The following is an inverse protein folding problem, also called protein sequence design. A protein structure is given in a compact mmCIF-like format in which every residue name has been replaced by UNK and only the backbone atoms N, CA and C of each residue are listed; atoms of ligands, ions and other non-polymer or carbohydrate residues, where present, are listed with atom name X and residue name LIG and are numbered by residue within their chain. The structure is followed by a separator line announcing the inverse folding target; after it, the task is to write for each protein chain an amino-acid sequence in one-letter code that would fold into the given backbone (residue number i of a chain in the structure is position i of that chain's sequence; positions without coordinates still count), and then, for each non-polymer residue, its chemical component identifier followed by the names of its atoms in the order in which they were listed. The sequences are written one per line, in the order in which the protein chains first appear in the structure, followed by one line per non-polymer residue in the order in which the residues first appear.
data_IF_014505009173
#
_entry.id   IF_014505009173
#
_cell.length_a   1.000
_cell.length_b   1.000
_cell.length_c   1.000
_cell.angle_alpha   90.00
_cell.angle_beta   90.00
_cell.angle_gamma   90.00
#
_symmetry.space_group_name_H-M   'P 1'
#
loop_
_entity.id
_entity.type
_entity.pdbx_description
1 polymer ?
#
# COMPACT_ATOMS: atom_id res chain seq x y z
N UNK A 1 -36.86 -61.57 -3.07
CA UNK A 1 -36.17 -60.94 -3.32
C UNK A 1 -35.70 -59.86 -3.24
N UNK A 2 -34.92 -59.60 -2.14
CA UNK A 2 -34.83 -58.46 -0.97
C UNK A 2 -33.77 -57.02 -2.58
N UNK A 3 -34.65 -56.27 -2.84
CA UNK A 3 -33.77 -55.21 -3.71
C UNK A 3 -32.94 -54.11 -2.72
N UNK A 4 -31.60 -54.77 -2.56
CA UNK A 4 -30.90 -53.44 -1.83
C UNK A 4 -30.46 -52.49 -2.81
N UNK A 5 -31.63 -50.97 -2.01
CA UNK A 5 -31.10 -49.84 -2.66
C UNK A 5 -29.82 -49.01 -2.16
N UNK A 6 -29.10 -49.23 -2.63
CA UNK A 6 -27.35 -48.41 -2.08
C UNK A 6 -27.62 -47.10 -2.70
N UNK A 7 -28.09 -46.05 -1.53
CA UNK A 7 -27.59 -44.62 -1.59
C UNK A 7 -26.38 -44.10 -1.78
N UNK A 8 -26.26 -43.62 -2.96
CA UNK A 8 -24.52 -42.98 -2.95
C UNK A 8 -24.96 -41.70 -2.28
N UNK A 9 -24.57 -41.65 -1.28
CA UNK A 9 -24.17 -39.85 -0.64
C UNK A 9 -23.27 -39.72 -1.53
N UNK A 10 -22.78 -38.61 -2.27
CA UNK A 10 -21.84 -37.67 -2.52
C UNK A 10 -21.21 -37.09 -2.03
N UNK A 11 -20.90 -36.71 -1.64
CA UNK A 11 -20.00 -35.71 -0.41
C UNK A 11 -19.66 -34.46 -0.84
N UNK A 12 -20.23 -33.76 -1.35
CA UNK A 12 -19.63 -32.40 -2.04
C UNK A 12 -18.82 -32.13 -0.89
N UNK A 13 -17.34 -32.33 -1.07
CA UNK A 13 -16.54 -31.05 -0.52
C UNK A 13 -16.24 -29.88 -1.43
N UNK A 14 -16.93 -29.06 -0.66
CA UNK A 14 -17.37 -27.60 -1.52
C UNK A 14 -15.88 -27.18 -0.84
N UNK A 15 -14.44 -27.24 -1.20
CA UNK A 15 -13.27 -26.30 -1.05
C UNK A 15 -13.59 -24.98 -1.15
N UNK A 16 -13.72 -24.31 -0.08
CA UNK A 16 -14.08 -23.09 -0.22
C UNK A 16 -12.65 -22.05 -0.28
N UNK A 17 -12.21 -22.49 -1.31
CA UNK A 17 -10.60 -21.74 -1.58
C UNK A 17 -11.42 -19.41 -1.25
N UNK A 18 -10.79 -19.94 -0.13
CA UNK A 18 -10.45 -18.60 0.13
C UNK A 18 -9.11 -17.75 -0.42
N UNK A 19 -9.31 -16.65 -1.35
CA UNK A 19 -8.31 -15.97 -1.96
C UNK A 19 -7.45 -15.39 -0.91
N UNK A 20 -6.40 -15.39 -0.71
CA UNK A 20 -5.63 -14.98 0.38
C UNK A 20 -4.63 -14.41 -0.16
N UNK A 21 -4.76 -12.74 0.60
CA UNK A 21 -3.98 -11.88 0.31
C UNK A 21 -1.97 -12.20 0.41
N UNK A 22 -1.56 -11.84 -1.07
CA UNK A 22 0.03 -12.26 -0.86
C UNK A 22 0.76 -10.56 -0.77
N UNK A 23 1.59 -10.35 0.40
CA UNK A 23 1.62 -9.15 -0.04
C UNK A 23 3.46 -9.52 -0.46
N UNK A 24 3.56 -8.47 -1.63
CA UNK A 24 4.92 -8.07 -1.74
C UNK A 24 5.86 -7.10 -1.32
N UNK A 25 6.97 -6.73 -1.20
CA UNK A 25 7.63 -5.75 -0.70
C UNK A 25 7.66 -4.74 -1.46
N UNK A 26 7.41 -3.21 -1.08
CA UNK A 26 7.44 -2.69 -2.03
C UNK A 26 8.78 -2.03 -2.66
N UNK A 27 9.77 -2.26 -2.12
CA UNK A 27 11.51 -2.51 -2.49
C UNK A 27 11.58 -2.58 -4.26
N UNK A 28 10.73 -4.18 -4.04
CA UNK A 28 11.10 -5.10 -5.76
C UNK A 28 10.07 -4.17 -6.61
N UNK A 29 9.05 -2.76 -6.46
CA UNK A 29 8.67 -2.15 -7.18
C UNK A 29 9.23 -0.54 -7.82
N UNK A 30 9.32 0.13 -8.93
CA UNK A 30 9.68 0.72 -9.32
C UNK A 30 9.02 2.09 -7.93
N UNK A 31 10.14 3.43 -7.13
CA UNK A 31 9.77 4.39 -6.76
C UNK A 31 9.84 5.84 -7.41
N UNK A 32 8.74 6.05 -7.23
CA UNK A 32 8.58 7.56 -8.42
C UNK A 32 8.65 8.93 -7.85
N UNK A 33 8.80 10.49 -8.14
CA UNK A 33 8.70 10.76 -7.12
C UNK A 33 9.86 11.16 -6.45
N UNK A 34 10.81 10.64 -6.08
CA UNK A 34 12.48 10.78 -5.20
C UNK A 34 12.71 11.79 -6.13
N UNK A 35 13.57 12.94 -5.35
CA UNK A 35 14.25 14.10 -6.56
C UNK A 35 15.58 13.10 -6.85
N UNK A 36 15.86 12.43 -6.00
CA UNK A 36 17.46 11.82 -6.33
C UNK A 36 17.21 10.64 -6.00
N UNK A 37 18.44 9.63 -7.03
CA UNK A 37 18.42 8.29 -6.66
C UNK A 37 19.55 8.15 -5.45
N UNK A 38 20.14 8.71 -4.80
CA UNK A 38 21.16 9.27 -4.03
C UNK A 38 20.96 8.33 -2.54
N UNK A 39 21.50 7.87 -2.25
CA UNK A 39 21.55 6.91 -0.91
C UNK A 39 20.95 7.76 0.30
N UNK A 40 20.30 6.91 1.27
CA UNK A 40 19.39 7.01 2.12
C UNK A 40 17.73 6.49 2.00
N UNK A 41 17.41 6.84 3.50
CA UNK A 41 16.31 5.89 3.33
C UNK A 41 15.05 6.26 2.15
N UNK A 42 14.73 4.89 1.65
CA UNK A 42 14.05 4.82 0.55
C UNK A 42 12.88 5.31 0.21
N UNK A 43 12.51 6.04 1.47
CA UNK A 43 10.97 6.64 1.15
C UNK A 43 11.34 8.44 1.87
N UNK A 44 12.36 8.38 1.48
CA UNK A 44 12.94 9.97 2.00
C UNK A 44 13.20 11.39 0.95
N UNK A 45 12.64 12.23 0.88
CA UNK A 45 12.96 13.07 -0.15
C UNK A 45 14.26 13.68 -0.82
N UNK A 46 15.30 13.78 0.52
CA UNK A 46 16.13 14.44 0.75
C UNK A 46 16.88 13.39 0.77
N UNK A 47 18.82 13.84 -0.25
CA UNK A 47 19.71 12.97 0.34
C UNK A 47 20.44 13.11 1.26
N UNK A 48 21.09 12.04 1.74
CA UNK A 48 21.99 12.06 3.14
C UNK A 48 22.88 13.49 2.93
N UNK A 49 23.48 13.21 2.16
CA UNK A 49 24.05 14.46 1.97
C UNK A 49 23.88 15.93 2.56
N UNK A 50 22.57 16.19 2.51
CA UNK A 50 21.79 17.38 2.92
C UNK A 50 21.69 17.40 3.92
N UNK A 51 22.01 16.08 5.34
CA UNK A 51 21.82 15.67 6.61
C UNK A 51 22.34 16.63 7.41
N UNK A 52 23.93 17.40 7.19
CA UNK A 52 24.74 17.72 8.00
C UNK A 52 24.39 19.00 7.54
N UNK A 53 23.99 19.80 6.98
CA UNK A 53 24.13 21.14 6.32
C UNK A 53 22.69 21.56 6.63
N UNK A 54 21.82 20.62 6.22
CA UNK A 54 20.15 21.26 6.75
C UNK A 54 19.94 21.11 8.62
N UNK A 55 19.16 22.65 8.97
CA UNK A 55 18.44 22.68 10.11
C UNK A 55 17.98 21.45 10.30
N UNK A 56 17.97 20.90 11.35
CA UNK A 56 17.03 19.76 12.50
C UNK A 56 15.50 20.14 11.80
N UNK A 57 14.88 20.75 11.77
CA UNK A 57 13.24 21.02 11.53
C UNK A 57 13.18 20.78 9.67
N UNK A 58 13.61 21.12 9.20
CA UNK A 58 13.94 21.03 7.53
C UNK A 58 13.97 19.72 7.31
N UNK A 59 15.42 18.86 7.98
CA UNK A 59 15.66 17.66 7.60
C UNK A 59 14.35 16.89 8.36
N UNK A 60 13.76 17.06 9.33
CA UNK A 60 13.05 16.05 9.66
C UNK A 60 11.73 16.14 8.70
N UNK A 61 11.72 17.37 8.13
CA UNK A 61 9.96 17.26 7.44
C UNK A 61 10.80 16.56 5.67
N UNK A 62 12.07 16.62 5.59
CA UNK A 62 12.20 15.84 4.52
C UNK A 62 12.30 14.67 4.47
N UNK A 63 12.35 13.82 5.97
CA UNK A 63 12.00 12.75 5.57
C UNK A 63 10.47 11.60 5.53
N UNK A 64 9.44 12.88 5.09
CA UNK A 64 8.09 12.91 4.82
C UNK A 64 8.28 12.24 3.16
N UNK A 65 7.35 10.87 2.74
CA UNK A 65 7.45 10.55 1.27
C UNK A 65 6.24 11.20 0.71
N UNK A 66 5.71 12.51 1.37
CA UNK A 66 4.47 13.38 0.00
C UNK A 66 5.24 13.72 -1.14
N UNK A 67 4.47 12.95 -1.95
CA UNK A 67 4.72 12.93 -3.59
C UNK A 67 5.59 11.97 -4.27
N UNK A 68 6.12 11.27 -3.72
CA UNK A 68 6.57 9.28 -4.11
C UNK A 68 5.01 8.51 -4.25
N UNK A 69 5.27 7.59 -5.23
CA UNK A 69 4.46 6.66 -5.44
C UNK A 69 5.08 5.54 -5.91
N UNK A 70 4.84 4.07 -5.25
CA UNK A 70 5.05 3.14 -5.98
C UNK A 70 4.10 2.60 -7.41
N UNK A 71 4.69 2.01 -8.62
CA UNK A 71 4.16 1.89 -9.65
C UNK A 71 4.02 0.22 -9.76
N UNK A 72 3.29 -0.42 -10.04
CA UNK A 72 3.12 -1.83 -10.08
C UNK A 72 1.84 -1.73 -10.69
N UNK A 73 1.54 -3.23 -11.34
CA UNK A 73 1.14 -3.64 -12.66
C UNK A 73 0.29 -5.04 -11.76
N UNK A 74 -1.39 -4.75 -11.62
CA UNK A 74 -2.03 -6.54 -11.32
C UNK A 74 -3.45 -6.98 -12.20
N UNK A 75 -3.15 -7.96 -11.79
CA UNK A 75 -4.66 -8.18 -12.18
C UNK A 75 -5.41 -8.82 -11.00
N UNK A 76 -5.52 -8.42 -10.10
CA UNK A 76 -5.57 -8.68 -9.00
C UNK A 76 -7.34 -7.87 -8.86
N UNK A 77 -8.17 -8.53 -8.27
CA UNK A 77 -9.58 -7.03 -8.04
C UNK A 77 -9.62 -6.70 -6.69
N UNK A 78 -8.37 -7.31 -5.72
CA UNK A 78 -8.40 -6.85 -4.62
C UNK A 78 -6.89 -6.44 -4.28
N UNK A 79 -7.08 -5.19 -3.60
CA UNK A 79 -5.78 -5.05 -3.23
C UNK A 79 -5.23 -3.80 -2.00
N UNK A 80 -4.55 -4.30 -1.42
CA UNK A 80 -4.33 -3.52 -0.08
C UNK A 80 -2.72 -3.50 0.09
N UNK A 81 -2.32 -2.69 1.10
CA UNK A 81 -1.05 -2.33 1.98
C UNK A 81 -0.99 -2.40 3.09
N UNK A 82 0.37 -2.73 3.39
CA UNK A 82 0.66 -2.50 4.72
C UNK A 82 1.97 -1.77 4.63
N UNK A 83 1.79 -0.61 5.68
CA UNK A 83 2.64 0.61 6.14
C UNK A 83 3.69 1.16 7.55
N UNK A 84 4.14 1.39 7.49
CA UNK A 84 4.71 2.06 8.91
C UNK A 84 4.52 3.53 8.90
N UNK A 85 3.79 4.72 9.45
CA UNK A 85 4.39 5.91 9.35
C UNK A 85 5.68 5.99 10.41
N UNK A 86 6.29 7.06 9.71
CA UNK A 86 7.90 7.24 10.41
C UNK A 86 7.03 7.98 11.99
N UNK A 87 6.56 9.10 11.74
CA UNK A 87 5.37 10.19 12.68
C UNK A 87 4.18 9.48 12.40
N UNK A 88 3.53 9.02 14.13
CA UNK A 88 2.16 9.21 14.15
C UNK A 88 1.60 10.47 14.40
N UNK A 89 1.74 11.53 14.17
CA UNK A 89 1.67 12.81 15.19
C UNK A 89 0.11 12.91 14.11
N UNK A 90 -1.03 14.01 14.56
CA UNK A 90 -1.64 14.51 14.29
C UNK A 90 -1.68 15.90 14.29
N UNK A 91 -2.15 16.71 13.08
CA UNK A 91 -1.92 17.85 12.81
C UNK A 91 -3.37 18.22 12.84
N UNK A 92 -3.60 19.42 13.35
CA UNK A 92 -4.71 20.33 13.56
C UNK A 92 -5.04 20.96 12.22
N UNK A 93 -4.70 20.70 11.64
CA UNK A 93 -4.71 21.35 9.92
C UNK A 93 -5.02 20.50 8.69
N UNK A 94 -4.70 19.26 9.04
CA UNK A 94 -4.71 18.50 7.89
C UNK A 94 -5.39 16.88 8.81
N UNK A 95 -6.16 15.96 7.89
CA UNK A 95 -6.66 14.99 8.40
C UNK A 95 -5.71 13.61 8.48
N UNK A 96 -5.41 12.71 9.23
CA UNK A 96 -4.85 11.18 9.05
C UNK A 96 -4.38 11.16 7.90
N UNK A 97 -5.46 10.55 7.18
CA UNK A 97 -5.74 10.08 5.71
C UNK A 97 -4.63 10.97 4.97
N UNK A 98 -4.38 12.77 4.73
CA UNK A 98 -3.76 13.86 4.01
C UNK A 98 -2.30 13.11 4.60
N UNK A 99 -2.40 13.27 6.20
CA UNK A 99 -0.80 13.13 6.79
C UNK A 99 0.19 11.58 6.94
N UNK A 100 -0.82 10.90 6.74
CA UNK A 100 -0.35 9.26 6.99
C UNK A 100 -0.64 8.23 6.03
N UNK A 101 -1.96 8.45 5.55
CA UNK A 101 -2.43 7.66 4.39
C UNK A 101 -1.59 7.57 3.47
N UNK A 102 -2.30 6.59 2.14
CA UNK A 102 -1.79 6.26 0.97
C UNK A 102 -2.69 6.04 -0.21
N UNK A 103 -2.84 6.81 -1.46
CA UNK A 103 -3.81 7.19 -2.33
C UNK A 103 -3.24 5.86 -3.56
N UNK A 104 -4.59 4.83 -3.89
CA UNK A 104 -4.18 4.69 -4.72
C UNK A 104 -4.73 5.15 -6.35
N UNK A 105 -4.17 5.19 -7.22
CA UNK A 105 -4.52 5.86 -8.79
C UNK A 105 -4.43 4.61 -9.59
N UNK A 106 -5.30 4.48 -10.95
CA UNK A 106 -5.13 4.01 -11.85
C UNK A 106 -4.60 4.33 -12.87
N UNK A 107 -3.92 3.62 -14.01
CA UNK A 107 -3.61 4.35 -15.34
C UNK A 107 -4.89 3.83 -16.14
N UNK A 108 -5.02 4.88 -16.46
CA UNK A 108 -6.44 4.68 -17.64
C UNK A 108 -5.87 3.98 -19.14
N UNK A 109 -6.98 3.91 -20.11
CA UNK A 109 -6.02 3.42 -21.65
C UNK A 109 -5.45 4.96 -22.16
N UNK A 110 -6.94 6.04 -22.08
CA UNK A 110 -6.15 6.99 -22.53
C UNK A 110 -4.69 7.57 -21.68
N UNK A 111 -3.71 6.72 -21.34
CA UNK A 111 -2.82 7.47 -20.29
C UNK A 111 -3.16 8.62 -19.15
N UNK A 112 -4.27 8.43 -18.96
CA UNK A 112 -4.40 9.43 -17.68
C UNK A 112 -4.45 8.53 -16.32
N UNK A 113 -4.08 9.16 -15.21
CA UNK A 113 -4.40 8.45 -13.78
C UNK A 113 -5.07 9.34 -12.76
N UNK A 114 -6.25 7.98 -12.62
CA UNK A 114 -7.36 7.94 -11.71
C UNK A 114 -7.37 8.05 -10.46
N UNK A 115 -7.83 8.57 -9.66
CA UNK A 115 -8.13 8.58 -8.29
C UNK A 115 -8.95 7.09 -7.82
N UNK A 116 -8.69 6.53 -7.16
CA UNK A 116 -9.55 5.08 -7.11
C UNK A 116 -10.02 5.40 -5.82
N UNK A 117 -8.95 5.12 -4.86
CA UNK A 117 -9.25 5.38 -2.97
C UNK A 117 -7.91 5.51 -2.50
N UNK A 118 -8.18 6.24 -0.78
CA UNK A 118 -7.48 5.93 0.01
C UNK A 118 -7.84 5.00 0.95
N UNK A 119 -6.07 4.51 1.33
CA UNK A 119 -6.12 3.91 2.95
C UNK A 119 -6.10 4.93 4.14
N UNK A 120 -6.74 4.54 4.66
CA UNK A 120 -7.21 5.50 5.73
C UNK A 120 -6.11 4.75 7.36
N UNK A 121 -5.13 5.54 7.63
CA UNK A 121 -4.04 5.18 8.67
C UNK A 121 -5.47 4.93 9.60
N UNK A 122 -4.79 3.88 10.70
CA UNK A 122 -4.96 3.98 11.76
C UNK A 122 -4.33 4.16 13.29
N UNK A 123 -3.25 4.20 12.72
CA UNK A 123 -2.25 4.48 13.53
C UNK A 123 -0.73 4.58 13.35
N UNK A 124 0.26 4.27 13.36
CA UNK A 124 1.83 4.24 13.29
C UNK A 124 1.80 3.18 12.29
N UNK A 125 1.13 2.02 12.44
CA UNK A 125 1.39 0.56 11.81
C UNK A 125 -0.05 0.33 11.07
N UNK A 126 0.15 0.38 9.91
CA UNK A 126 -1.25 -0.05 8.81
C UNK A 126 -1.13 -1.22 8.20
N UNK A 127 -2.22 -1.59 8.35
CA UNK A 127 -2.89 -2.85 7.25
C UNK A 127 -4.31 -2.57 6.67
N UNK A 128 -5.06 -1.92 5.00
CA UNK A 128 -5.79 -1.70 4.98
C UNK A 128 -5.95 -2.32 3.38
N UNK A 129 -7.13 -3.19 3.49
CA UNK A 129 -7.74 -3.17 1.96
C UNK A 129 -8.07 -1.91 1.20
N UNK A 130 -7.70 -1.72 0.12
CA UNK A 130 -7.96 -0.58 -0.62
C UNK A 130 -8.91 -0.31 -1.69
N UNK A 131 -8.98 -1.70 -2.47
CA UNK A 131 -10.02 -2.43 -3.08
C UNK A 131 -10.07 -3.42 -2.90
N UNK A 132 -11.56 -4.03 -3.30
CA UNK A 132 -12.07 -5.56 -3.63
C UNK A 132 -13.18 -5.73 -4.48
#
# INVERSE_FOLDING_TARGET
MKREFCIFIVLFLVFHIHAQLVYRDASNFPLLGRATESAGARYERFPDSLKNISRAPLWNLSRNSAGMAIRFRSNSTTIAAKWVALFNTHMNHMTDTGAKGLDLYCLQKNGDWRFVNSARPKGKTNQVTIIK
#
